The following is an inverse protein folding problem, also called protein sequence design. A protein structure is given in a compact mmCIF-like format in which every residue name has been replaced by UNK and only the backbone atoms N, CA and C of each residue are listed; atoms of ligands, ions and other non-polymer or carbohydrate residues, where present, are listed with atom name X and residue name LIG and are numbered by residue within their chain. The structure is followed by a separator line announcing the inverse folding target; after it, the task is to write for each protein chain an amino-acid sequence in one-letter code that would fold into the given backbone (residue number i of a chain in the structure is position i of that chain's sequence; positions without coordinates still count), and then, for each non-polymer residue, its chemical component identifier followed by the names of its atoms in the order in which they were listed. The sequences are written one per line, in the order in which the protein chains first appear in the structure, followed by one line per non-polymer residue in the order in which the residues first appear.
data_IF_153440357953
#
_entry.id   IF_153440357953
#
_cell.length_a   1.000
_cell.length_b   1.000
_cell.length_c   1.000
_cell.angle_alpha   90.00
_cell.angle_beta   90.00
_cell.angle_gamma   90.00
#
_symmetry.space_group_name_H-M   'P 1'
#
loop_
_entity.id
_entity.type
_entity.pdbx_description
1 polymer ?
#
# COMPACT_ATOMS: atom_id res chain seq x y z
N UNK A 1 62.84 67.24 64.88
CA UNK A 1 63.49 66.55 63.51
C UNK A 1 63.60 64.69 64.30
N UNK A 2 63.02 64.86 63.31
CA UNK A 2 63.11 63.44 63.28
C UNK A 2 64.68 62.97 62.88
N UNK A 3 64.90 61.59 63.36
CA UNK A 3 66.50 61.65 62.46
C UNK A 3 66.31 61.01 61.53
N UNK A 4 66.86 61.54 60.46
CA UNK A 4 66.71 61.31 58.96
C UNK A 4 66.69 59.76 58.62
N UNK A 5 67.51 58.89 59.08
CA UNK A 5 67.14 57.75 59.36
C UNK A 5 65.93 57.18 58.94
N UNK A 6 64.94 57.61 60.07
CA UNK A 6 64.01 56.97 60.36
C UNK A 6 62.85 57.45 59.12
N UNK A 7 62.92 58.43 58.43
CA UNK A 7 62.33 58.66 57.62
C UNK A 7 62.66 57.90 56.17
N UNK A 8 63.40 57.63 55.76
CA UNK A 8 63.97 56.66 55.06
C UNK A 8 63.44 55.26 55.11
N UNK A 9 63.50 54.79 56.26
CA UNK A 9 63.13 53.48 57.18
C UNK A 9 61.37 53.38 56.60
N UNK A 10 60.69 54.36 56.88
CA UNK A 10 59.32 54.51 56.68
C UNK A 10 58.87 54.45 54.92
N UNK A 11 59.77 55.44 54.63
CA UNK A 11 59.86 55.44 52.86
C UNK A 11 59.87 53.80 51.93
N UNK A 12 61.04 53.31 52.64
CA UNK A 12 61.25 51.89 52.26
C UNK A 12 60.07 50.90 52.74
N UNK A 13 59.61 51.46 53.65
CA UNK A 13 58.80 50.18 54.22
C UNK A 13 57.27 50.10 53.22
N UNK A 14 57.00 51.79 52.70
CA UNK A 14 56.04 51.80 52.40
C UNK A 14 55.93 51.60 50.84
N UNK A 15 56.77 51.71 50.24
CA UNK A 15 57.52 51.12 48.84
C UNK A 15 57.27 49.82 48.91
N UNK A 16 57.72 49.02 49.71
CA UNK A 16 57.74 47.34 49.75
C UNK A 16 56.33 46.94 49.95
N UNK A 17 55.65 47.85 50.74
CA UNK A 17 54.24 47.29 51.09
C UNK A 17 53.48 47.68 49.71
N UNK A 18 53.73 48.53 49.05
CA UNK A 18 53.16 48.84 47.94
C UNK A 18 53.33 47.58 46.87
N UNK A 19 54.70 47.91 46.87
CA UNK A 19 55.28 46.31 45.73
C UNK A 19 54.14 45.40 45.97
N UNK A 20 54.34 44.75 47.05
CA UNK A 20 53.56 43.79 47.60
C UNK A 20 52.30 43.26 47.08
N UNK A 21 51.66 44.61 47.30
CA UNK A 21 50.32 44.34 46.50
C UNK A 21 49.85 44.77 45.35
N UNK A 22 50.89 45.38 44.77
CA UNK A 22 51.04 44.98 43.45
C UNK A 22 51.40 43.62 42.79
N UNK A 23 52.43 42.85 43.62
CA UNK A 23 52.80 41.54 43.26
C UNK A 23 51.50 40.59 43.55
N UNK A 24 50.80 40.63 44.56
CA UNK A 24 49.68 39.78 44.82
C UNK A 24 48.63 40.20 43.54
N UNK A 25 48.51 41.14 43.23
CA UNK A 25 47.32 41.98 41.87
C UNK A 25 47.95 40.78 40.79
N UNK A 26 49.24 40.55 40.68
CA UNK A 26 50.13 40.36 39.52
C UNK A 26 49.30 38.85 38.98
N UNK A 27 49.84 38.00 40.17
CA UNK A 27 49.55 36.78 40.66
C UNK A 27 48.75 36.00 40.55
N UNK A 28 47.16 37.06 40.56
CA UNK A 28 45.88 37.13 41.06
C UNK A 28 45.28 36.94 39.27
N UNK A 29 46.12 38.23 38.58
CA UNK A 29 45.41 38.10 37.20
C UNK A 29 46.15 37.23 36.18
N UNK A 30 47.47 36.84 36.75
CA UNK A 30 47.87 35.13 35.78
C UNK A 30 47.46 34.09 36.44
N UNK A 31 46.81 33.95 36.80
CA UNK A 31 46.04 32.80 37.80
C UNK A 31 44.49 32.82 36.71
N UNK A 32 44.09 34.47 37.10
CA UNK A 32 42.73 34.27 36.06
C UNK A 32 43.20 34.13 34.43
N UNK A 33 44.08 34.65 34.19
CA UNK A 33 44.80 34.29 32.36
C UNK A 33 44.65 32.69 32.28
N UNK A 34 45.42 31.85 33.11
CA UNK A 34 45.61 30.46 32.63
C UNK A 34 44.52 30.11 33.04
N UNK A 35 43.38 30.20 33.99
CA UNK A 35 41.95 29.87 34.07
C UNK A 35 41.36 30.19 32.73
N UNK A 36 41.06 31.29 32.49
CA UNK A 36 40.54 31.22 31.08
C UNK A 36 41.13 30.61 29.76
N UNK A 37 42.87 30.68 29.62
CA UNK A 37 43.11 29.62 28.80
C UNK A 37 42.78 28.21 28.25
N UNK A 38 42.73 27.74 29.64
CA UNK A 38 42.52 26.46 29.90
C UNK A 38 40.99 26.04 29.32
N UNK A 39 39.92 27.29 29.69
CA UNK A 39 38.47 26.97 29.71
C UNK A 39 38.25 27.50 28.04
N UNK A 40 39.14 28.34 27.79
CA UNK A 40 39.57 28.73 26.02
C UNK A 40 39.62 27.25 25.21
N UNK A 41 40.76 26.60 25.32
CA UNK A 41 41.00 25.18 25.02
C UNK A 41 40.30 23.93 25.02
N UNK A 42 39.64 23.75 26.32
CA UNK A 42 38.00 22.91 26.32
C UNK A 42 36.90 23.34 25.85
N UNK A 43 36.81 24.79 25.49
CA UNK A 43 35.41 24.87 24.33
C UNK A 43 36.45 24.83 22.95
N UNK A 44 37.54 24.98 22.68
CA UNK A 44 38.22 24.40 21.31
C UNK A 44 37.89 23.29 20.71
N UNK A 45 38.16 22.05 22.24
CA UNK A 45 38.12 20.29 22.00
C UNK A 45 36.50 20.36 21.45
N UNK A 46 35.29 21.02 22.59
CA UNK A 46 34.33 20.93 22.52
C UNK A 46 33.51 21.23 20.84
N UNK A 47 33.94 22.30 20.39
CA UNK A 47 33.61 22.85 19.25
C UNK A 47 34.40 22.40 17.90
N UNK A 48 35.65 21.35 17.90
CA UNK A 48 35.87 20.35 17.43
C UNK A 48 35.13 19.29 16.89
N UNK A 49 35.05 18.83 18.19
CA UNK A 49 33.64 17.66 18.14
C UNK A 49 32.44 18.08 18.01
N UNK A 50 32.02 18.84 18.14
CA UNK A 50 30.68 19.45 17.48
C UNK A 50 31.20 19.51 15.81
N UNK A 51 32.02 20.24 15.18
CA UNK A 51 32.60 20.15 14.04
C UNK A 51 32.32 18.84 13.29
N UNK A 52 32.90 17.81 13.90
CA UNK A 52 33.05 16.52 13.33
C UNK A 52 31.66 15.89 13.37
N UNK A 53 31.05 16.35 14.21
CA UNK A 53 29.31 15.39 14.16
C UNK A 53 28.60 16.27 13.05
N UNK A 54 28.83 17.29 13.23
CA UNK A 54 27.84 18.39 12.07
C UNK A 54 28.39 17.20 10.70
N UNK A 55 29.83 16.96 10.17
CA UNK A 55 30.46 16.96 9.20
C UNK A 55 30.24 15.18 8.92
N UNK A 56 29.55 14.43 10.03
CA UNK A 56 29.22 13.09 9.79
C UNK A 56 27.66 13.42 9.39
N UNK A 57 26.84 14.33 10.01
CA UNK A 57 25.27 14.33 9.73
C UNK A 57 25.04 15.10 8.28
N UNK A 58 25.95 16.13 8.15
CA UNK A 58 26.05 16.44 6.97
C UNK A 58 25.99 15.27 5.11
N UNK A 59 26.88 14.30 5.96
CA UNK A 59 27.41 13.08 5.00
C UNK A 59 26.58 12.40 5.02
N UNK A 60 25.48 11.93 5.70
CA UNK A 60 24.48 10.99 5.70
C UNK A 60 22.97 11.70 5.31
N UNK A 61 22.84 13.16 5.31
CA UNK A 61 21.68 13.70 5.03
C UNK A 61 21.96 13.23 3.27
N UNK A 62 23.10 14.03 2.92
CA UNK A 62 23.52 13.53 1.23
C UNK A 62 23.16 12.55 1.00
N UNK A 63 23.77 11.31 1.42
CA UNK A 63 23.71 10.08 0.77
C UNK A 63 22.07 9.60 0.87
N UNK A 64 21.19 10.03 2.07
CA UNK A 64 19.62 10.00 1.85
C UNK A 64 19.08 11.17 0.84
N UNK A 65 19.39 11.80 0.19
CA UNK A 65 19.31 12.76 -0.72
C UNK A 65 19.25 12.21 -2.11
N UNK A 66 20.23 11.43 -2.22
CA UNK A 66 20.67 10.59 -3.24
C UNK A 66 19.93 9.35 -3.20
N UNK A 67 19.20 8.82 -2.12
CA UNK A 67 18.60 7.71 -2.28
C UNK A 67 17.08 8.06 -2.63
N UNK A 68 16.67 9.54 -2.39
CA UNK A 68 15.20 9.87 -2.71
C UNK A 68 15.35 10.17 -3.94
N UNK A 69 16.70 10.85 -4.37
CA UNK A 69 16.50 10.79 -6.01
C UNK A 69 16.23 9.24 -6.90
N UNK A 70 16.85 8.70 -6.60
CA UNK A 70 17.00 7.02 -7.36
C UNK A 70 15.60 6.58 -7.06
N UNK A 71 14.63 7.16 -5.59
CA UNK A 71 13.98 5.91 -5.65
C UNK A 71 12.63 6.76 -6.51
N UNK A 72 12.64 8.34 -6.65
CA UNK A 72 11.92 9.08 -7.36
C UNK A 72 11.86 8.56 -8.97
N UNK A 73 13.01 8.60 -9.15
CA UNK A 73 13.26 8.21 -10.92
C UNK A 73 12.67 6.90 -11.03
N UNK A 74 12.99 6.05 -10.51
CA UNK A 74 12.36 4.84 -10.59
C UNK A 74 10.49 4.10 -10.51
N UNK A 75 9.87 5.24 -9.64
CA UNK A 75 8.81 5.41 -8.94
C UNK A 75 8.40 6.25 -10.91
N UNK A 76 8.83 7.46 -11.00
CA UNK A 76 8.67 7.99 -12.60
C UNK A 76 8.40 6.51 -13.36
N UNK A 77 9.59 6.04 -13.64
CA UNK A 77 9.76 4.62 -14.52
C UNK A 77 8.23 4.02 -14.64
N UNK A 78 8.29 3.45 -13.40
CA UNK A 78 7.32 2.39 -12.78
C UNK A 78 5.90 3.08 -13.50
N UNK A 79 5.66 4.62 -13.30
CA UNK A 79 4.09 5.45 -13.84
C UNK A 79 4.04 5.26 -15.28
N UNK A 80 5.40 4.95 -15.80
CA UNK A 80 5.23 5.23 -17.45
C UNK A 80 5.07 3.78 -18.03
N UNK A 81 5.42 2.83 -17.43
CA UNK A 81 5.32 1.26 -17.31
C UNK A 81 3.74 1.35 -16.92
N UNK A 82 3.38 0.92 -16.14
CA UNK A 82 1.76 1.09 -15.43
C UNK A 82 0.67 1.69 -16.75
N UNK A 83 1.37 3.40 -17.06
CA UNK A 83 0.52 3.66 -17.97
C UNK A 83 0.53 3.22 -20.07
N UNK A 84 1.42 2.57 -19.77
CA UNK A 84 1.80 1.78 -21.28
C UNK A 84 0.49 0.70 -20.92
N UNK A 85 1.20 -0.26 -20.03
CA UNK A 85 0.33 -1.54 -19.71
C UNK A 85 -1.09 -1.64 -19.97
N UNK A 86 -1.42 -0.21 -19.17
CA UNK A 86 -3.04 0.03 -19.21
C UNK A 86 -3.45 0.58 -20.37
N UNK A 87 -2.67 1.35 -21.47
CA UNK A 87 -3.22 1.38 -22.82
C UNK A 87 -3.51 -0.16 -23.83
N UNK A 88 -2.69 -1.04 -23.52
CA UNK A 88 -2.81 -1.92 -23.94
C UNK A 88 -3.49 -2.91 -23.39
N UNK A 89 -4.17 -2.94 -22.08
CA UNK A 89 -5.39 -3.08 -22.02
C UNK A 89 -6.04 -2.87 -22.68
N UNK A 90 -6.20 -1.56 -22.45
CA UNK A 90 -7.90 -0.63 -23.05
C UNK A 90 -8.17 -1.21 -24.87
N UNK A 91 -6.65 -1.63 -25.68
CA UNK A 91 -6.34 -1.64 -26.79
C UNK A 91 -7.16 -2.96 -27.35
N UNK A 92 -6.68 -4.05 -26.08
CA UNK A 92 -7.22 -5.72 -25.82
C UNK A 92 -8.13 -5.61 -25.51
N UNK A 93 -9.02 -4.78 -24.60
CA UNK A 93 -10.44 -4.69 -24.73
C UNK A 93 -11.31 -4.45 -25.53
N UNK A 94 -10.90 -3.25 -26.71
CA UNK A 94 -11.68 -2.98 -27.76
C UNK A 94 -11.39 -4.25 -28.47
N UNK A 95 -10.64 -4.80 -28.97
CA UNK A 95 -10.77 -6.02 -29.82
C UNK A 95 -11.07 -6.87 -29.61
N UNK A 96 -11.20 -7.22 -28.41
CA UNK A 96 -12.57 -8.23 -27.46
C UNK A 96 -13.62 -7.61 -27.66
N UNK A 97 -14.00 -6.71 -27.65
CA UNK A 97 -15.66 -6.06 -28.05
C UNK A 97 -15.73 -6.01 -29.77
N UNK A 98 -15.01 -5.89 -30.69
CA UNK A 98 -15.15 -6.09 -31.62
C UNK A 98 -15.03 -7.53 -32.25
N UNK A 99 -14.48 -8.59 -31.79
CA UNK A 99 -14.39 -9.53 -32.41
C UNK A 99 -15.62 -10.44 -31.81
N UNK A 100 -16.04 -9.67 -30.88
CA UNK A 100 -17.50 -10.18 -29.98
C UNK A 100 -18.72 -9.75 -31.04
N UNK A 101 -18.83 -8.55 -31.44
CA UNK A 101 -19.79 -8.46 -32.08
C UNK A 101 -19.72 -8.92 -33.88
N UNK A 102 -18.35 -9.44 -34.50
CA UNK A 102 -18.34 -9.65 -35.58
C UNK A 102 -19.01 -11.68 -35.22
N UNK A 103 -18.58 -12.67 -34.11
CA UNK A 103 -19.53 -13.41 -33.72
C UNK A 103 -20.84 -13.28 -33.85
N UNK A 104 -21.29 -12.72 -32.96
CA UNK A 104 -22.71 -12.10 -33.26
C UNK A 104 -23.58 -11.76 -34.44
N UNK A 105 -22.65 -11.06 -35.21
CA UNK A 105 -23.33 -10.76 -36.43
C UNK A 105 -23.15 -12.09 -37.60
N UNK A 106 -22.06 -12.81 -37.32
CA UNK A 106 -21.75 -14.24 -38.06
C UNK A 106 -23.01 -15.64 -37.31
N UNK A 107 -23.06 -15.59 -36.37
CA UNK A 107 -24.30 -16.24 -35.61
C UNK A 107 -25.50 -15.79 -36.46
N UNK A 108 -25.89 -14.35 -36.63
CA UNK A 108 -26.98 -13.85 -37.42
C UNK A 108 -27.40 -14.51 -38.54
N UNK A 109 -26.11 -14.24 -39.11
CA UNK A 109 -25.62 -15.00 -40.52
C UNK A 109 -26.12 -16.32 -40.84
N UNK A 110 -25.90 -16.94 -39.77
CA UNK A 110 -26.07 -18.46 -39.42
C UNK A 110 -27.40 -18.73 -39.84
N UNK A 111 -28.06 -18.21 -38.51
CA UNK A 111 -29.55 -18.29 -38.53
C UNK A 111 -30.46 -17.99 -39.85
N UNK A 112 -29.69 -16.88 -40.26
CA UNK A 112 -30.72 -16.63 -42.02
C UNK A 112 -30.66 -18.03 -42.61
N UNK A 113 -29.19 -18.66 -43.08
CA UNK A 113 -28.85 -19.15 -44.02
C UNK A 113 -29.62 -20.84 -43.57
N UNK A 114 -29.56 -21.32 -42.13
CA UNK A 114 -30.44 -21.90 -41.61
C UNK A 114 -31.72 -21.93 -42.15
N UNK A 115 -32.43 -20.78 -42.03
CA UNK A 115 -33.98 -20.60 -42.68
C UNK A 115 -33.83 -20.78 -44.05
N UNK A 116 -33.41 -20.06 -44.74
CA UNK A 116 -33.09 -20.42 -46.30
C UNK A 116 -32.55 -22.29 -46.58
N UNK A 117 -31.81 -22.55 -45.89
CA UNK A 117 -31.92 -24.36 -46.36
C UNK A 117 -33.32 -25.14 -45.97
N UNK A 118 -34.11 -24.54 -44.99
CA UNK A 118 -35.25 -25.40 -44.66
C UNK A 118 -36.25 -24.80 -45.87
N UNK A 119 -36.41 -23.64 -46.05
CA UNK A 119 -37.15 -23.02 -47.28
C UNK A 119 -37.04 -23.77 -48.11
N UNK A 120 -35.79 -24.18 -49.13
CA UNK A 120 -35.48 -24.69 -49.69
C UNK A 120 -35.46 -26.54 -49.87
N UNK A 121 -35.42 -26.83 -48.89
CA UNK A 121 -36.38 -28.35 -48.57
C UNK A 121 -37.70 -28.57 -48.28
N UNK A 122 -38.36 -27.47 -48.37
CA UNK A 122 -39.84 -27.67 -48.13
C UNK A 122 -40.44 -27.49 -49.50
N UNK A 123 -39.59 -26.58 -50.44
CA UNK A 123 -39.66 -26.46 -51.92
C UNK A 123 -39.16 -27.65 -53.11
N UNK A 124 -38.39 -28.62 -52.18
CA UNK A 124 -37.74 -29.64 -52.84
C UNK A 124 -39.11 -30.67 -52.88
N UNK A 125 -39.48 -30.97 -51.34
CA UNK A 125 -40.83 -31.47 -51.45
C UNK A 125 -41.81 -31.26 -52.18
N UNK A 126 -42.62 -30.33 -51.72
CA UNK A 126 -43.23 -30.00 -52.88
C UNK A 126 -43.05 -30.01 -54.49
N UNK A 127 -42.05 -30.08 -54.62
CA UNK A 127 -41.57 -30.57 -56.44
C UNK A 127 -41.48 -31.77 -56.36
N UNK A 128 -41.47 -32.66 -55.40
CA UNK A 128 -41.21 -34.15 -55.27
C UNK A 128 -42.90 -34.86 -55.07
N UNK A 129 -44.00 -33.94 -54.52
CA UNK A 129 -44.99 -33.88 -54.53
C UNK A 129 -45.77 -33.68 -56.21
N UNK A 130 -45.28 -32.56 -56.87
CA UNK A 130 -46.02 -32.53 -57.76
C UNK A 130 -45.55 -32.90 -59.03
N UNK A 131 -44.65 -33.49 -59.09
CA UNK A 131 -43.86 -34.48 -59.79
C UNK A 131 -44.61 -35.90 -59.74
N UNK A 132 -44.89 -36.40 -58.78
CA UNK A 132 -45.46 -37.61 -58.48
C UNK A 132 -47.02 -37.61 -58.93
N UNK A 133 -47.88 -36.44 -59.02
CA UNK A 133 -49.12 -36.46 -59.00
C UNK A 133 -49.10 -35.95 -60.94
N UNK A 134 -47.78 -35.09 -61.36
CA UNK A 134 -48.05 -35.36 -62.74
C UNK A 134 -47.88 -36.82 -63.93
N UNK A 135 -47.07 -37.61 -62.59
CA UNK A 135 -46.77 -39.09 -63.03
C UNK A 135 -47.88 -39.41 -62.91
N UNK A 136 -48.43 -39.66 -62.29
CA UNK A 136 -50.17 -40.07 -62.04
C UNK A 136 -50.82 -39.72 -62.99
N UNK A 137 -51.19 -38.36 -63.22
CA UNK A 137 -52.03 -38.18 -64.27
C UNK A 137 -51.85 -38.41 -65.70
N UNK A 138 -50.35 -38.45 -66.09
CA UNK A 138 -49.76 -38.81 -67.20
C UNK A 138 -49.79 -40.53 -67.70
N UNK A 139 -50.51 -41.69 -66.67
CA UNK A 139 -50.33 -43.12 -66.33
C UNK A 139 -51.58 -43.69 -66.26
N UNK A 140 -52.72 -42.49 -66.44
CA UNK A 140 -54.42 -42.54 -66.60
C UNK A 140 -54.23 -42.98 -68.04
N UNK A 141 -55.16 -43.91 -68.63
CA UNK A 141 -55.32 -44.82 -69.54
C UNK A 141 -55.58 -44.30 -70.92
N UNK A 142 -54.77 -43.71 -71.39
CA UNK A 142 -54.78 -43.14 -73.40
C UNK A 142 -54.83 -44.31 -73.79
N UNK A 143 -56.19 -44.93 -74.96
CA UNK A 143 -56.51 -45.91 -75.41
C UNK A 143 -55.84 -45.62 -76.68
N UNK A 144 -54.80 -46.15 -77.30
CA UNK A 144 -54.17 -46.48 -78.36
C UNK A 144 -53.28 -46.15 -78.47
N UNK A 145 -52.45 -48.18 -79.29
CA UNK A 145 -51.50 -48.45 -80.03
C UNK A 145 -50.46 -47.51 -80.31
N UNK A 146 -49.42 -47.73 -80.53
CA UNK A 146 -48.43 -49.34 -80.72
C UNK A 146 -47.05 -49.34 -80.26
N UNK A 147 -46.09 -50.18 -80.08
CA UNK A 147 -45.34 -51.02 -79.70
C UNK A 147 -44.00 -50.58 -80.70
N UNK A 148 -42.39 -50.55 -79.85
CA UNK A 148 -41.06 -51.18 -80.01
C UNK A 148 -40.16 -51.03 -78.66
N UNK A 149 -39.83 -51.81 -78.60
CA UNK A 149 -37.82 -52.52 -78.30
C UNK A 149 -37.61 -51.28 -78.09
N UNK A 150 -36.23 -51.31 -76.90
CA UNK A 150 -35.00 -51.96 -76.84
C UNK A 150 -34.82 -52.06 -75.24
N UNK A 151 -33.40 -52.93 -74.92
CA UNK A 151 -32.77 -53.18 -73.52
C UNK A 151 -31.78 -51.99 -72.83
N UNK A 152 -31.93 -52.03 -71.52
CA UNK A 152 -30.57 -52.98 -70.79
C UNK A 152 -30.27 -51.99 -69.34
N UNK A 153 -30.28 -53.08 -68.79
CA UNK A 153 -29.10 -52.49 -67.59
C UNK A 153 -29.27 -51.68 -66.48
N UNK A 154 -29.40 -52.29 -65.05
CA UNK A 154 -29.15 -51.77 -63.99
C UNK A 154 -28.14 -51.32 -63.13
N UNK A 155 -27.58 -50.83 -62.37
CA UNK A 155 -27.47 -51.34 -60.95
C UNK A 155 -28.07 -50.70 -60.42
N UNK A 156 -28.80 -50.76 -58.72
CA UNK A 156 -28.13 -50.26 -57.44
C UNK A 156 -27.29 -50.02 -57.35
N UNK A 157 -27.51 -48.90 -55.73
CA UNK A 157 -27.17 -48.33 -54.73
C UNK A 157 -27.82 -47.89 -53.60
N UNK A 158 -28.41 -48.91 -52.70
CA UNK A 158 -27.54 -49.13 -51.15
C UNK A 158 -28.32 -47.74 -50.50
N UNK A 159 -28.91 -47.80 -49.85
CA UNK A 159 -29.86 -46.98 -48.45
C UNK A 159 -28.94 -47.73 -47.21
N UNK A 160 -27.95 -46.75 -46.60
CA UNK A 160 -27.11 -47.47 -45.28
C UNK A 160 -27.64 -45.93 -44.37
N UNK A 161 -27.72 -46.34 -43.48
CA UNK A 161 -28.26 -45.27 -42.17
C UNK A 161 -27.99 -44.84 -41.74
N UNK A 162 -28.00 -43.36 -41.31
CA UNK A 162 -27.96 -42.27 -39.93
C UNK A 162 -28.84 -41.79 -39.95
N UNK A 163 -28.89 -42.50 -38.21
CA UNK A 163 -29.91 -42.43 -36.92
C UNK A 163 -29.00 -41.36 -36.28
N UNK A 164 -29.57 -39.88 -36.41
CA UNK A 164 -28.88 -39.21 -35.20
C UNK A 164 -29.57 -39.45 -34.05
N UNK A 165 -28.80 -39.50 -33.13
CA UNK A 165 -29.75 -39.63 -31.28
C UNK A 165 -30.17 -38.59 -31.04
N UNK A 166 -31.56 -38.79 -30.62
CA UNK A 166 -32.23 -37.86 -29.66
C UNK A 166 -31.98 -37.39 -28.88
N UNK A 167 -31.78 -36.09 -29.10
CA UNK A 167 -31.63 -34.65 -27.77
C UNK A 167 -33.44 -34.80 -26.73
N UNK A 168 -33.41 -35.34 -25.81
CA UNK A 168 -34.56 -34.92 -24.88
C UNK A 168 -34.00 -34.19 -24.06
N UNK A 169 -34.92 -32.93 -24.04
CA UNK A 169 -35.17 -31.76 -23.35
C UNK A 169 -36.06 -32.04 -22.83
N UNK A 170 -36.06 -32.00 -20.98
CA UNK A 170 -36.46 -31.85 -20.06
C UNK A 170 -36.88 -30.84 -19.35
N UNK A 171 -38.05 -30.15 -19.58
CA UNK A 171 -38.77 -29.05 -18.63
C UNK A 171 -38.54 -29.50 -17.24
N UNK A 172 -38.39 -28.21 -16.39
CA UNK A 172 -38.32 -27.83 -15.47
C UNK A 172 -38.66 -26.24 -15.26
N UNK A 173 -39.44 -25.51 -15.09
CA UNK A 173 -39.35 -24.26 -14.78
C UNK A 173 -39.80 -24.19 -13.41
N UNK A 174 -38.66 -23.16 -12.92
CA UNK A 174 -39.23 -22.38 -11.59
C UNK A 174 -38.51 -20.72 -11.96
N UNK A 175 -39.45 -19.97 -10.99
CA UNK A 175 -39.64 -18.79 -10.98
C UNK A 175 -38.49 -18.30 -10.63
N UNK A 176 -37.84 -16.34 -10.99
CA UNK A 176 -36.71 -16.13 -10.19
C UNK A 176 -37.19 -15.95 -9.02
N UNK A 177 -35.99 -16.18 -7.92
CA UNK A 177 -35.93 -16.00 -6.93
C UNK A 177 -34.80 -15.11 -6.84
N UNK A 178 -35.10 -13.89 -5.74
CA UNK A 178 -34.42 -12.79 -5.17
C UNK A 178 -33.11 -13.05 -4.46
N UNK A 179 -32.10 -12.65 -4.34
CA UNK A 179 -31.10 -12.71 -4.14
C UNK A 179 -31.04 -12.91 -2.73
N UNK A 180 -30.21 -14.11 -2.12
CA UNK A 180 -30.20 -14.40 -0.93
C UNK A 180 -29.90 -12.78 0.32
N UNK A 181 -29.94 -13.23 1.24
CA UNK A 181 -29.72 -11.81 2.17
C UNK A 181 -28.74 -12.50 3.10
N UNK A 182 -27.43 -11.65 2.69
CA UNK A 182 -26.29 -12.26 3.43
C UNK A 182 -26.21 -11.96 4.97
N UNK A 183 -26.33 -12.74 5.70
CA UNK A 183 -25.88 -12.35 6.94
C UNK A 183 -24.48 -12.08 6.69
N UNK A 184 -23.87 -11.05 7.51
CA UNK A 184 -22.94 -10.99 8.42
C UNK A 184 -21.61 -12.39 8.32
N UNK A 185 -20.44 -11.94 7.14
CA UNK A 185 -18.91 -11.96 7.38
C UNK A 185 -18.63 -11.20 7.34
N UNK A 186 -17.53 -11.09 8.67
CA UNK A 186 -16.84 -10.40 9.09
C UNK A 186 -15.43 -10.11 8.36
N UNK A 187 -15.42 -9.63 7.41
CA UNK A 187 -14.39 -10.08 6.08
C UNK A 187 -13.69 -8.55 6.08
N UNK A 188 -12.28 -8.33 6.60
CA UNK A 188 -11.57 -7.37 6.50
C UNK A 188 -11.86 -5.83 7.38
N UNK A 189 -11.79 -6.15 8.18
CA UNK A 189 -11.90 -4.58 8.58
C UNK A 189 -10.17 -4.00 8.36
N UNK A 190 -10.50 -3.31 6.83
CA UNK A 190 -9.70 -2.22 6.55
C UNK A 190 -9.14 -0.94 8.26
N UNK A 191 -8.36 -1.27 8.42
CA UNK A 191 -8.14 -0.38 9.67
C UNK A 191 -8.98 1.09 8.71
N UNK A 192 -9.17 2.00 9.31
CA UNK A 192 -10.08 3.51 9.67
C UNK A 192 -8.91 4.26 8.71
N UNK A 193 -8.74 5.04 7.76
CA UNK A 193 -7.74 5.54 7.14
C UNK A 193 -8.36 7.15 8.35
N UNK A 194 -6.51 7.22 8.59
CA UNK A 194 -6.75 8.57 9.41
C UNK A 194 -7.43 10.05 8.96
N UNK A 195 -7.66 10.70 9.27
CA UNK A 195 -8.91 11.69 8.86
C UNK A 195 -7.80 12.68 8.81
N UNK A 196 -7.71 12.79 7.12
CA UNK A 196 -6.70 13.78 6.58
C UNK A 196 -7.52 14.95 6.54
N UNK A 197 -7.22 16.02 7.54
CA UNK A 197 -7.96 17.13 7.02
C UNK A 197 -7.37 18.44 6.78
N UNK A 198 -7.88 18.61 4.99
CA UNK A 198 -6.74 19.82 4.88
C UNK A 198 -7.45 21.09 5.05
N UNK A 199 -6.83 21.80 5.57
CA UNK A 199 -7.14 23.29 5.23
C UNK A 199 -6.58 23.98 4.45
N UNK A 200 -7.47 24.72 3.60
CA UNK A 200 -6.90 25.64 2.26
C UNK A 200 -7.38 27.18 2.79
N UNK A 201 -5.98 27.78 3.60
CA UNK A 201 -6.19 29.10 3.71
C UNK A 201 -6.14 30.16 2.24
N UNK A 202 -7.45 30.52 2.23
CA UNK A 202 -7.96 31.93 1.46
C UNK A 202 -7.05 33.33 2.25
N UNK A 203 -6.27 33.72 1.70
CA UNK A 203 -6.06 34.89 2.52
C UNK A 203 -6.46 35.90 0.91
N UNK A 204 -6.82 37.04 2.40
CA UNK A 204 -7.59 37.99 0.78
C UNK A 204 -6.69 38.89 -0.05
N UNK A 205 -6.50 38.72 -1.18
CA UNK A 205 -5.67 39.54 -1.96
C UNK A 205 -4.43 38.93 -2.48
N UNK A 206 -4.19 37.39 -2.08
CA UNK A 206 -2.94 36.86 -2.29
C UNK A 206 -2.34 36.00 -3.45
N UNK A 207 -1.64 36.35 -4.28
CA UNK A 207 -0.71 36.11 -5.18
C UNK A 207 0.64 34.89 -4.89
N UNK A 208 0.57 34.41 -3.41
CA UNK A 208 1.16 33.12 -3.15
C UNK A 208 0.94 31.81 -3.67
N UNK A 209 1.52 30.79 -3.33
CA UNK A 209 0.89 29.55 -3.77
C UNK A 209 0.18 28.76 -3.04
N UNK A 210 -0.54 27.94 -3.24
CA UNK A 210 -1.60 27.29 -2.19
C UNK A 210 -0.42 26.65 -0.60
N UNK A 211 -0.45 27.07 0.19
CA UNK A 211 -0.40 26.43 1.21
C UNK A 211 -1.47 25.35 1.84
N UNK A 212 -0.80 24.09 1.02
CA UNK A 212 -1.44 22.56 1.82
C UNK A 212 -0.76 22.43 3.10
N UNK A 213 -1.27 23.07 4.28
CA UNK A 213 -0.87 22.49 5.96
C UNK A 213 -1.93 21.13 6.03
N UNK A 214 -0.95 19.92 6.35
CA UNK A 214 -1.60 19.17 6.51
C UNK A 214 -1.64 18.99 8.05
N UNK A 215 -2.79 18.92 8.53
CA UNK A 215 -3.42 18.90 10.09
C UNK A 215 -3.31 17.44 10.84
N UNK A 216 -2.53 16.38 10.94
CA UNK A 216 -2.45 15.32 11.89
C UNK A 216 -3.33 15.81 12.99
N UNK A 217 -4.69 15.44 13.21
CA UNK A 217 -6.00 15.35 14.12
C UNK A 217 -5.52 14.07 14.68
N UNK A 218 -5.49 14.22 16.15
CA UNK A 218 -5.25 13.40 16.66
C UNK A 218 -6.80 12.09 17.03
N UNK A 219 -6.52 10.86 17.04
CA UNK A 219 -8.14 10.18 17.38
C UNK A 219 -8.95 10.49 18.31
N UNK A 220 -10.05 10.83 18.03
CA UNK A 220 -11.33 10.22 18.67
C UNK A 220 -11.54 9.55 19.73
N UNK A 221 -12.21 9.47 21.03
CA UNK A 221 -11.70 8.10 21.77
C UNK A 221 -12.54 7.32 20.83
N UNK A 222 -13.63 7.22 19.96
CA UNK A 222 -14.36 6.57 19.06
C UNK A 222 -13.75 5.57 18.41
N UNK A 223 -12.74 6.49 17.77
CA UNK A 223 -11.70 5.82 16.83
C UNK A 223 -10.65 5.06 17.20
N UNK A 224 -10.10 5.41 18.08
CA UNK A 224 -8.86 4.57 18.63
C UNK A 224 -9.57 3.40 19.49
N UNK A 225 -10.80 3.24 19.81
CA UNK A 225 -11.69 2.64 20.16
C UNK A 225 -11.94 1.21 19.27
N UNK A 226 -12.52 1.82 17.98
CA UNK A 226 -12.74 1.24 16.49
C UNK A 226 -11.18 0.32 16.42
N UNK A 227 -10.55 1.20 16.34
CA UNK A 227 -8.77 0.40 16.13
C UNK A 227 -8.42 -0.69 16.91
N UNK A 228 -8.61 0.19 17.92
CA UNK A 228 -7.92 -0.80 18.83
C UNK A 228 -8.48 -1.97 19.03
N UNK A 229 -10.30 -2.35 18.73
CA UNK A 229 -10.85 -3.55 18.32
C UNK A 229 -10.41 -4.49 17.39
N UNK A 230 -9.89 -3.33 16.27
CA UNK A 230 -9.44 -4.04 14.93
C UNK A 230 -7.93 -4.47 14.77
N UNK A 231 -7.21 -3.99 15.83
CA UNK A 231 -6.28 -4.77 16.13
C UNK A 231 -5.83 -5.76 16.82
N UNK A 232 -6.95 -6.58 18.05
CA UNK A 232 -7.40 -6.99 18.62
C UNK A 232 -6.26 -6.97 19.96
N UNK A 233 -6.33 -7.71 20.91
CA UNK A 233 -5.73 -8.19 22.49
C UNK A 233 -4.43 -7.76 22.17
N UNK A 234 -3.57 -7.07 22.96
CA UNK A 234 -2.43 -7.06 23.41
C UNK A 234 -1.30 -7.85 24.48
N UNK A 235 -1.50 -8.89 24.13
CA UNK A 235 -0.58 -9.83 25.25
C UNK A 235 0.34 -10.25 24.51
N UNK A 236 0.75 -10.82 25.17
CA UNK A 236 2.63 -11.20 25.06
C UNK A 236 3.03 -12.10 24.05
N UNK A 237 1.75 -13.25 23.71
CA UNK A 237 2.58 -14.00 22.20
C UNK A 237 1.81 -12.84 21.09
N UNK A 238 0.83 -12.20 21.23
CA UNK A 238 0.16 -11.15 20.04
C UNK A 238 1.32 -10.18 19.72
N UNK A 239 1.95 -9.16 20.64
CA UNK A 239 2.37 -8.04 21.10
C UNK A 239 3.77 -8.03 20.21
N UNK A 240 4.32 -8.60 19.16
CA UNK A 240 5.16 -8.30 18.01
C UNK A 240 4.31 -7.62 16.94
N UNK A 241 3.33 -8.40 16.80
CA UNK A 241 2.93 -8.66 15.57
C UNK A 241 1.64 -7.37 15.76
N UNK A 242 1.35 -7.21 16.78
CA UNK A 242 0.94 -6.02 17.43
C UNK A 242 1.13 -4.50 16.85
N UNK A 243 2.60 -4.63 17.52
CA UNK A 243 3.28 -3.85 17.29
C UNK A 243 3.66 -3.33 16.33
N UNK A 244 3.82 -4.10 14.96
CA UNK A 244 4.42 -3.72 14.08
C UNK A 244 3.06 -3.48 13.09
N UNK A 245 2.23 -3.99 13.38
CA UNK A 245 0.87 -3.25 12.93
C UNK A 245 0.44 -1.79 12.98
N UNK A 246 0.75 -1.53 14.52
CA UNK A 246 0.89 0.04 14.99
C UNK A 246 1.78 0.66 14.15
N UNK A 247 3.19 0.15 13.86
CA UNK A 247 4.09 1.22 13.24
C UNK A 247 3.66 1.06 12.04
N UNK A 248 2.90 0.33 11.47
CA UNK A 248 2.71 0.61 10.12
C UNK A 248 1.62 1.44 10.16
N UNK A 249 0.84 2.16 10.90
CA UNK A 249 -0.24 3.28 11.12
C UNK A 249 0.31 4.70 10.43
N UNK A 250 0.52 5.10 9.08
CA UNK A 250 0.75 6.21 9.02
C UNK A 250 0.45 7.78 10.05
N UNK A 251 1.34 8.64 10.56
CA UNK A 251 1.24 9.71 11.30
C UNK A 251 0.21 9.40 13.05
N UNK A 252 0.33 8.18 13.16
CA UNK A 252 -0.55 7.73 14.55
C UNK A 252 0.50 8.96 15.50
N UNK A 253 0.15 9.46 16.22
CA UNK A 253 0.07 10.44 17.42
C UNK A 253 0.70 9.54 18.57
N UNK A 254 1.62 10.55 19.56
CA UNK A 254 1.93 9.46 20.90
C UNK A 254 0.69 9.46 21.47
N UNK A 255 -0.07 10.14 21.46
CA UNK A 255 -1.13 10.34 22.78
C UNK A 255 -2.13 9.31 22.07
N UNK A 256 -2.11 8.80 20.94
CA UNK A 256 -3.41 7.80 19.90
C UNK A 256 -2.77 6.81 20.12
N UNK A 257 -1.36 6.32 20.16
CA UNK A 257 -0.76 5.16 20.96
C UNK A 257 -0.69 4.34 21.39
N UNK A 258 -0.76 5.96 22.92
CA UNK A 258 -0.95 5.50 24.26
C UNK A 258 -2.15 4.47 24.69
N UNK A 259 -3.26 5.65 24.17
CA UNK A 259 -4.76 5.32 24.17
C UNK A 259 -4.84 4.06 23.65
N UNK A 260 -4.28 3.92 22.57
CA UNK A 260 -4.38 2.11 21.68
C UNK A 260 -3.85 1.00 22.87
N UNK A 261 -3.03 1.54 23.54
CA UNK A 261 -2.17 0.08 24.13
C UNK A 261 -3.13 0.49 25.21
N UNK A 262 -3.51 1.51 25.91
CA UNK A 262 -3.90 1.01 27.16
C UNK A 262 -5.94 0.24 27.42
N UNK A 263 -6.41 0.48 25.67
CA UNK A 263 -7.97 -0.16 25.76
C UNK A 263 -7.54 -1.47 25.55
N UNK A 264 -5.98 -2.07 24.49
CA UNK A 264 -5.74 -3.41 24.28
C UNK A 264 -5.15 -4.15 25.01
N UNK A 265 -4.41 -3.95 26.34
CA UNK A 265 -3.93 -4.14 27.23
C UNK A 265 -4.85 -4.94 28.01
N UNK A 266 -4.70 -5.81 29.20
CA UNK A 266 -5.52 -6.00 30.29
C UNK A 266 -5.47 -4.66 31.27
N UNK A 267 -6.43 -4.21 32.28
CA UNK A 267 -6.29 -3.05 33.07
C UNK A 267 -4.70 -3.52 34.32
N UNK A 268 -4.62 -5.12 34.59
CA UNK A 268 -3.40 -5.29 35.49
C UNK A 268 -2.38 -5.43 34.37
N UNK A 269 -1.89 -5.82 33.22
CA UNK A 269 -0.52 -5.59 32.36
C UNK A 269 -0.62 -4.16 32.49
N UNK A 270 -1.39 -2.92 31.78
CA UNK A 270 -1.01 -1.80 31.73
C UNK A 270 -0.91 -1.06 33.53
N UNK A 271 -1.06 -1.71 33.89
CA UNK A 271 -0.91 -1.22 35.45
C UNK A 271 0.57 -1.48 35.92
N UNK A 272 1.25 -2.83 35.46
CA UNK A 272 2.31 -3.06 35.68
C UNK A 272 3.29 -1.90 35.22
N UNK A 273 2.94 -1.50 33.74
CA UNK A 273 3.97 -0.92 33.28
C UNK A 273 4.58 0.74 33.68
N UNK A 274 5.81 1.06 33.83
CA UNK A 274 6.29 1.90 33.89
C UNK A 274 5.34 3.43 34.32
N UNK A 275 5.10 4.12 35.15
CA UNK A 275 4.63 5.40 35.28
C UNK A 275 4.57 6.26 34.19
N UNK A 276 5.98 6.25 33.50
CA UNK A 276 5.94 7.49 31.97
C UNK A 276 4.98 6.89 31.09
N UNK A 277 4.89 5.80 30.94
CA UNK A 277 3.99 5.00 29.48
C UNK A 277 2.46 5.17 30.36
N UNK A 278 2.45 4.81 31.27
CA UNK A 278 0.83 5.01 31.50
C UNK A 278 0.19 6.42 31.69
N UNK A 279 0.87 7.33 31.89
CA UNK A 279 0.72 8.83 31.24
C UNK A 279 0.67 9.23 30.55
N UNK A 280 1.75 8.41 29.16
CA UNK A 280 2.31 9.23 27.68
C UNK A 280 2.99 10.12 28.14
N UNK A 281 3.67 10.40 28.99
CA UNK A 281 4.71 11.01 29.40
C UNK A 281 6.22 10.55 28.77
N UNK A 282 6.11 10.50 27.34
CA UNK A 282 7.08 10.02 26.70
C UNK A 282 7.50 10.54 25.52
N UNK A 283 8.65 10.83 25.25
CA UNK A 283 9.35 11.66 24.25
C UNK A 283 8.72 11.07 22.78
N UNK A 284 8.59 9.93 22.53
CA UNK A 284 8.41 9.46 21.44
C UNK A 284 7.99 8.15 21.44
N UNK A 285 7.20 7.78 19.96
CA UNK A 285 6.34 6.67 20.19
C UNK A 285 7.36 5.41 20.29
N UNK A 286 8.61 5.54 19.87
CA UNK A 286 9.60 4.89 20.24
C UNK A 286 9.93 3.94 21.43
N UNK A 287 10.17 5.27 22.40
CA UNK A 287 10.19 4.85 23.99
C UNK A 287 9.13 3.93 24.24
N UNK A 288 7.56 3.85 24.01
CA UNK A 288 6.64 4.21 24.03
C UNK A 288 6.41 2.25 23.51
N UNK A 289 6.71 1.63 22.50
CA UNK A 289 6.91 0.64 22.25
C UNK A 289 8.17 -0.15 22.81
N UNK A 290 9.33 0.01 23.10
CA UNK A 290 10.24 -0.23 24.06
C UNK A 290 10.02 -0.52 25.16
N UNK A 291 9.16 0.40 25.68
CA UNK A 291 8.30 0.07 27.12
C UNK A 291 7.56 -1.00 26.85
N UNK A 292 6.69 -1.30 26.25
CA UNK A 292 5.62 -2.64 26.07
C UNK A 292 6.21 -3.82 26.14
N UNK A 293 7.34 -3.49 25.16
CA UNK A 293 8.31 -4.92 24.50
C UNK A 293 9.52 -5.17 25.69
N UNK A 294 10.06 -4.59 26.35
CA UNK A 294 10.75 -4.72 27.61
C UNK A 294 9.50 -4.87 29.02
N UNK A 295 8.63 -5.11 28.91
CA UNK A 295 7.43 -5.03 29.61
C UNK A 295 7.22 -7.09 29.30
N UNK A 296 6.95 -7.08 28.02
CA UNK A 296 6.42 -8.94 27.35
C UNK A 296 7.66 -9.74 27.52
N UNK A 297 8.93 -8.92 27.36
CA UNK A 297 10.12 -9.80 26.94
C UNK A 297 11.67 -9.01 27.39
N UNK A 298 11.52 -8.53 28.88
CA UNK A 298 12.48 -8.68 29.96
C UNK A 298 13.91 -9.06 29.60
N UNK A 299 13.76 -10.12 28.75
CA UNK A 299 15.42 -11.44 28.67
C UNK A 299 15.52 -11.43 27.06
N UNK A 300 14.47 -10.82 26.67
CA UNK A 300 15.11 -11.04 24.90
C UNK A 300 15.70 -9.38 23.81
N UNK A 301 16.63 -9.72 23.67
CA UNK A 301 17.37 -7.88 22.51
C UNK A 301 16.04 -8.37 21.44
N UNK A 302 14.95 -7.73 21.74
CA UNK A 302 13.89 -8.16 20.13
C UNK A 302 14.38 -7.04 19.24
N UNK A 303 14.68 -5.95 19.73
CA UNK A 303 14.89 -4.53 18.81
C UNK A 303 15.62 -4.61 17.26
N UNK A 304 16.06 -5.58 17.37
CA UNK A 304 16.61 -6.61 16.29
C UNK A 304 15.91 -7.55 15.47
N UNK A 305 15.19 -7.63 15.82
CA UNK A 305 14.23 -9.10 14.63
C UNK A 305 13.11 -8.23 14.28
N UNK A 306 12.43 -7.46 15.01
CA UNK A 306 11.02 -5.96 14.47
C UNK A 306 11.87 -5.51 13.09
N UNK A 307 13.24 -5.01 13.49
CA UNK A 307 13.29 -4.41 12.31
C UNK A 307 14.12 -4.95 10.82
N UNK A 308 13.94 -5.95 11.22
CA UNK A 308 14.32 -7.23 10.12
C UNK A 308 12.78 -7.59 9.31
N UNK A 309 11.86 -7.84 10.36
CA UNK A 309 10.96 -8.20 9.54
C UNK A 309 9.47 -7.38 9.13
N UNK A 310 9.87 -5.46 9.49
CA UNK A 310 9.53 -4.72 8.84
C UNK A 310 9.61 -4.53 7.71
N UNK A 311 10.94 -5.25 7.31
CA UNK A 311 11.43 -4.79 5.79
C UNK A 311 11.45 -5.92 5.16
N UNK A 312 11.05 -7.39 5.65
CA UNK A 312 11.55 -8.48 4.85
C UNK A 312 10.01 -8.67 4.34
N UNK A 313 9.59 -8.35 3.16
CA UNK A 313 8.37 -8.65 2.03
C UNK A 313 9.03 -8.61 0.68
N UNK A 314 9.74 -8.36 0.35
CA UNK A 314 9.95 -8.89 -0.98
C UNK A 314 11.04 -9.78 -1.26
N UNK A 315 11.04 -10.97 -1.04
CA UNK A 315 12.08 -11.86 -2.24
C UNK A 315 11.85 -13.51 -1.73
N UNK A 316 10.62 -14.01 -3.07
CA UNK A 316 10.19 -14.92 -3.16
C UNK A 316 11.14 -15.47 -4.30
N UNK A 317 12.26 -16.26 -3.87
CA UNK A 317 12.59 -16.89 -5.14
C UNK A 317 13.71 -18.52 -4.39
N UNK A 318 13.42 -19.43 -4.64
CA UNK A 318 13.26 -20.32 -4.93
C UNK A 318 14.97 -20.56 -5.55
N UNK A 319 16.12 -21.42 -5.39
CA UNK A 319 16.87 -22.16 -6.35
C UNK A 319 16.96 -23.26 -5.19
N UNK A 320 16.72 -24.91 -5.16
CA UNK A 320 17.60 -25.87 -5.17
C UNK A 320 17.97 -26.15 -3.16
#
# INVERSE_FOLDING_TARGET
MLPRRLEDLISDILKHGARSKQATRIRDFESQLQSRDSEIEKLGFKLEGLVAQNNTYVSQVGRLELKVQDLSELLAKREKELLSVNNQQSESQAAIRELLMELRSSQHHQAERSSCLQTVEKLKEKLKRTKGMLRAVSKAPSRGSIATTSCSSSPVLSEEEFCCASLRVTESSETPSAPPQEACEEGSKLPMAPITTTVVSYGPGSARPLETRQELKAYTPEQSHAMGKALGPLTRDTALDWLAMLCSIPGILKEDATFLIRECMTGEDFGALPSQLQVGDVDSNLQLYEGVMTFYFSHHNLIGDIILRGNGQESGQSII
#
